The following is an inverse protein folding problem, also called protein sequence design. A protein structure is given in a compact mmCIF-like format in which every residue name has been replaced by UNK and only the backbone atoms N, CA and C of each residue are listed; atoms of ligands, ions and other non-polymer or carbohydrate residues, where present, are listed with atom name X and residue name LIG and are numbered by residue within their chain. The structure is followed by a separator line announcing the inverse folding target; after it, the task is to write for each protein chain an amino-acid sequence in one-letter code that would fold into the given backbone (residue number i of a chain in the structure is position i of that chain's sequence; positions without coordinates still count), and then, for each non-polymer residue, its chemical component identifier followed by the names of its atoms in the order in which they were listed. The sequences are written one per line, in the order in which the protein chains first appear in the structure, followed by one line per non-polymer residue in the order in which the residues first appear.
data_IF_183921120295
#
_entry.id   IF_183921120295
#
_cell.length_a   1.000
_cell.length_b   1.000
_cell.length_c   1.000
_cell.angle_alpha   90.00
_cell.angle_beta   90.00
_cell.angle_gamma   90.00
#
_symmetry.space_group_name_H-M   'P 1'
#
loop_
_entity.id
_entity.type
_entity.pdbx_description
1 polymer ?
#
# COMPACT_ATOMS: atom_id res chain seq x y z
N UNK A 1 -4.75 -10.42 10.01
CA UNK A 1 -4.39 -9.80 8.30
C UNK A 1 -4.67 -8.67 8.49
N UNK A 2 -4.16 -7.86 7.51
CA UNK A 2 -4.22 -6.76 7.20
C UNK A 2 -4.21 -6.14 5.42
N UNK A 3 -4.91 -5.28 5.97
CA UNK A 3 -5.66 -4.65 4.22
C UNK A 3 -4.93 -3.17 4.30
N UNK A 4 -4.18 -2.69 2.91
CA UNK A 4 -4.40 -1.72 2.21
C UNK A 4 -4.89 -1.67 2.00
N UNK A 5 -5.75 -0.02 2.11
CA UNK A 5 -7.33 0.04 0.90
C UNK A 5 -7.13 1.10 0.46
N UNK A 6 -7.69 1.36 -0.68
CA UNK A 6 -7.74 2.57 -1.56
C UNK A 6 -8.58 3.49 -0.91
N UNK A 7 -8.55 4.91 -0.66
CA UNK A 7 -9.44 5.43 -0.24
C UNK A 7 -10.67 6.32 -1.47
N UNK A 8 -9.53 6.82 -2.53
CA UNK A 8 -10.94 6.74 -3.79
C UNK A 8 -11.02 6.32 -4.92
N UNK A 9 -11.12 5.13 -4.30
CA UNK A 9 -11.42 3.78 -4.97
C UNK A 9 -13.25 3.88 -5.67
N UNK A 10 -13.38 3.77 -7.02
CA UNK A 10 -14.56 3.97 -7.34
C UNK A 10 -15.13 2.42 -6.51
N UNK A 11 -16.73 3.08 -6.36
CA UNK A 11 -17.26 1.72 -5.50
C UNK A 11 -17.82 0.87 -6.97
N UNK A 12 -17.39 0.94 -8.05
CA UNK A 12 -17.22 -0.32 -8.82
C UNK A 12 -16.06 -0.75 -8.78
N UNK A 13 -14.99 -0.49 -8.47
CA UNK A 13 -13.87 -1.00 -8.28
C UNK A 13 -12.96 -0.51 -7.54
N UNK A 14 -13.23 -1.23 -6.21
CA UNK A 14 -12.52 -1.14 -5.26
C UNK A 14 -11.04 -1.54 -5.07
N UNK A 15 -10.07 -1.06 -4.30
CA UNK A 15 -8.77 -1.47 -5.19
C UNK A 15 -8.25 -1.62 -3.45
N UNK A 16 -8.21 -3.08 -3.10
CA UNK A 16 -7.53 -3.52 -1.57
C UNK A 16 -6.55 -4.69 -2.04
N UNK A 17 -5.53 -4.60 -1.17
CA UNK A 17 -4.20 -5.52 -1.30
C UNK A 17 -3.91 -6.04 -0.16
N UNK A 18 -4.31 -7.28 0.64
CA UNK A 18 -4.21 -7.81 1.53
C UNK A 18 -2.76 -8.57 1.95
N UNK A 19 -2.20 -7.69 3.25
CA UNK A 19 -0.92 -8.34 3.72
C UNK A 19 -1.00 -9.09 4.77
N UNK A 20 -0.45 -10.38 4.78
CA UNK A 20 0.03 -11.63 5.55
C UNK A 20 0.94 -11.00 6.44
N UNK A 21 1.44 -11.34 7.59
CA UNK A 21 2.69 -11.29 8.61
C UNK A 21 3.94 -12.03 7.71
N UNK A 22 5.51 -11.24 7.21
CA UNK A 22 6.30 -11.60 6.62
C UNK A 22 6.13 -11.64 5.42
N UNK A 23 4.83 -11.06 4.96
CA UNK A 23 4.82 -10.16 3.20
C UNK A 23 6.13 -9.37 2.91
N UNK A 24 6.42 -9.67 1.54
CA UNK A 24 7.03 -8.71 1.25
C UNK A 24 6.86 -8.18 -0.66
N UNK A 25 6.10 -7.16 -0.47
CA UNK A 25 5.14 -7.07 -1.72
C UNK A 25 5.57 -5.96 -2.58
N UNK A 26 5.38 -5.62 -4.38
CA UNK A 26 5.59 -4.52 -4.53
C UNK A 26 4.33 -4.08 -5.33
N UNK A 27 4.57 -2.28 -5.16
CA UNK A 27 3.11 -1.43 -5.95
C UNK A 27 3.95 -0.88 -7.43
N UNK A 28 3.42 -0.83 -8.70
CA UNK A 28 3.68 -0.81 -9.22
C UNK A 28 2.23 -0.56 -10.84
N UNK A 29 2.83 0.12 -11.56
CA UNK A 29 2.10 -0.02 -12.78
C UNK A 29 2.49 -0.71 -13.74
N UNK A 30 3.46 -1.74 -14.08
CA UNK A 30 3.44 -3.10 -14.57
C UNK A 30 3.35 -4.44 -14.07
N UNK A 31 2.56 -5.00 -14.86
CA UNK A 31 2.51 -6.75 -14.10
C UNK A 31 3.10 -7.32 -13.21
N UNK A 32 4.87 -7.17 -13.10
CA UNK A 32 5.33 -7.54 -12.46
C UNK A 32 5.36 -7.13 -11.22
N UNK A 33 4.65 -6.49 -10.72
CA UNK A 33 4.62 -5.85 -9.79
C UNK A 33 3.63 -6.63 -9.17
N UNK A 34 3.73 -7.02 -7.36
CA UNK A 34 2.51 -8.00 -7.27
C UNK A 34 1.62 -7.38 -6.87
N UNK A 35 1.30 -5.95 -6.60
CA UNK A 35 -0.01 -5.15 -6.53
C UNK A 35 0.20 -4.31 -7.67
N UNK A 36 -0.59 -4.62 -8.84
CA UNK A 36 -0.61 -3.87 -10.21
C UNK A 36 -1.85 -2.32 -9.91
N UNK A 37 -0.90 -1.56 -10.34
CA UNK A 37 -1.74 -0.18 -9.97
C UNK A 37 -1.59 0.54 -11.20
N UNK A 38 -2.28 0.06 -12.07
CA UNK A 38 -2.04 0.42 -13.63
C UNK A 38 -2.58 2.30 -13.73
N UNK A 39 -2.37 3.46 -12.85
CA UNK A 39 -2.78 4.37 -13.10
C UNK A 39 -1.81 5.50 -13.36
N UNK A 40 -1.92 7.02 -14.22
CA UNK A 40 -0.80 7.66 -14.17
C UNK A 40 0.14 8.24 -12.99
N UNK A 41 0.68 8.74 -12.84
CA UNK A 41 2.15 8.58 -12.09
C UNK A 41 2.80 7.78 -11.17
N UNK A 42 2.14 6.73 -11.30
CA UNK A 42 2.79 5.65 -10.90
C UNK A 42 4.21 4.96 -11.59
N UNK A 43 5.21 4.67 -10.67
CA UNK A 43 6.32 4.19 -11.55
C UNK A 43 6.34 2.48 -11.93
N UNK A 44 6.59 2.00 -12.37
CA UNK A 44 6.73 0.56 -13.43
C UNK A 44 6.63 -0.08 -11.59
N UNK A 45 7.47 -0.45 -10.92
CA UNK A 45 7.63 -0.46 -10.02
C UNK A 45 8.31 1.14 -8.66
N UNK A 46 6.79 0.92 -8.02
CA UNK A 46 7.28 2.36 -7.18
C UNK A 46 7.34 1.74 -5.74
N UNK A 47 7.28 0.98 -4.56
CA UNK A 47 7.48 1.21 -3.61
C UNK A 47 6.94 -0.44 -3.54
N UNK A 48 7.80 -0.61 -1.99
CA UNK A 48 8.02 -2.13 -1.76
C UNK A 48 7.22 -2.15 -0.29
N UNK A 49 6.61 -3.19 0.00
CA UNK A 49 5.63 -3.29 1.68
C UNK A 49 6.08 -4.48 1.92
N UNK A 50 6.74 -4.05 3.17
CA UNK A 50 7.44 -5.04 3.92
C UNK A 50 6.46 -5.21 5.48
N UNK A 51 5.51 -6.31 5.57
CA UNK A 51 4.72 -6.76 6.31
C UNK A 51 5.88 -7.04 7.29
N UNK A 52 6.03 -6.47 8.59
CA UNK A 52 6.99 -7.47 9.81
C UNK A 52 5.55 -8.49 10.36
N UNK A 53 6.22 -9.48 11.36
CA UNK A 53 5.87 -10.52 12.24
C UNK A 53 4.45 -9.60 13.04
N UNK A 54 4.85 -8.28 13.12
CA UNK A 54 3.62 -7.96 14.92
C UNK A 54 3.09 -6.95 14.24
N UNK A 55 2.83 -6.87 12.76
CA UNK A 55 2.01 -6.15 12.31
C UNK A 55 2.13 -4.92 11.70
N UNK A 56 3.13 -4.42 12.07
CA UNK A 56 3.81 -3.39 11.02
C UNK A 56 4.81 -3.05 9.49
N UNK A 57 4.20 -2.28 9.17
CA UNK A 57 4.30 -2.01 8.03
C UNK A 57 5.12 -1.20 7.41
N UNK A 58 6.23 -1.83 6.87
CA UNK A 58 7.39 -0.90 6.19
C UNK A 58 7.19 -0.92 4.83
N UNK A 59 7.39 0.52 4.48
CA UNK A 59 7.11 1.30 3.20
C UNK A 59 8.19 1.73 2.37
N UNK A 60 8.99 0.86 1.40
CA UNK A 60 10.20 1.39 0.88
C UNK A 60 10.52 1.95 -0.82
N UNK A 61 10.67 3.14 -0.56
CA UNK A 61 10.25 4.42 -1.97
C UNK A 61 11.54 3.89 -3.29
N UNK A 62 11.19 2.84 -4.44
CA UNK A 62 11.89 2.19 -5.29
C UNK A 62 12.52 3.09 -6.20
N UNK A 63 12.61 4.49 -5.50
CA UNK A 63 13.59 5.40 -6.70
C UNK A 63 12.10 6.02 -7.60
N UNK A 64 11.18 5.44 -7.41
CA UNK A 64 9.45 6.31 -8.02
C UNK A 64 9.85 7.78 -8.46
N UNK A 65 9.34 8.30 -9.52
CA UNK A 65 9.54 9.32 -10.30
C UNK A 65 8.59 10.52 -9.69
N UNK A 66 7.60 9.58 -9.00
CA UNK A 66 6.33 11.18 -8.37
C UNK A 66 6.79 11.01 -7.06
N UNK A 67 7.34 10.02 -6.17
CA UNK A 67 7.22 9.85 -5.09
C UNK A 67 6.83 8.97 -4.25
N UNK A 68 6.51 8.39 -3.07
CA UNK A 68 6.04 8.20 -1.84
C UNK A 68 5.62 8.37 -1.31
N UNK A 69 5.08 8.66 -0.01
CA UNK A 69 3.88 9.83 0.52
C UNK A 69 3.41 9.10 1.69
N UNK A 70 3.68 9.27 2.91
CA UNK A 70 2.87 9.38 4.48
C UNK A 70 2.49 10.62 5.55
N UNK A 71 1.17 10.34 5.27
CA UNK A 71 1.03 11.81 5.84
C UNK A 71 1.46 13.19 4.89
N UNK A 72 1.52 13.15 3.79
CA UNK A 72 2.05 14.47 3.19
C UNK A 72 3.17 14.64 3.02
N UNK A 73 3.87 13.74 3.78
CA UNK A 73 6.01 14.11 3.75
C UNK A 73 6.37 12.79 2.63
N UNK A 74 7.26 12.95 1.98
CA UNK A 74 7.58 11.98 0.99
C UNK A 74 8.83 11.13 1.77
N UNK A 75 8.96 10.13 1.69
CA UNK A 75 9.58 9.04 2.47
C UNK A 75 10.31 8.39 1.52
N UNK A 76 11.56 7.97 1.82
CA UNK A 76 12.40 6.59 1.05
C UNK A 76 12.04 5.25 1.92
N UNK A 77 12.00 5.49 3.34
CA UNK A 77 11.45 4.38 3.73
C UNK A 77 11.13 4.91 5.12
N UNK A 78 9.88 4.14 5.31
CA UNK A 78 9.22 4.78 6.86
C UNK A 78 8.01 3.70 7.22
N UNK A 79 8.05 3.30 8.40
CA UNK A 79 6.74 2.88 8.72
C UNK A 79 5.38 3.28 9.03
N UNK A 80 4.08 2.68 8.30
CA UNK A 80 3.26 3.05 7.98
C UNK A 80 2.32 2.41 8.83
N UNK A 81 1.29 3.41 9.79
CA UNK A 81 0.44 2.85 10.65
C UNK A 81 -0.78 3.08 10.72
N UNK A 82 -0.97 2.08 11.22
CA UNK A 82 -2.98 2.23 10.89
C UNK A 82 -3.55 3.95 11.31
N UNK A 83 -4.37 4.23 10.17
CA UNK A 83 -5.06 5.55 9.89
C UNK A 83 -4.21 6.44 9.21
N UNK A 84 -3.01 6.17 8.96
CA UNK A 84 -2.17 6.77 8.11
C UNK A 84 -2.26 6.94 6.40
N UNK A 85 -2.24 8.07 6.23
CA UNK A 85 -2.20 7.73 4.50
C UNK A 85 -1.21 7.39 3.58
N UNK A 86 -1.08 6.57 3.02
CA UNK A 86 0.20 6.20 1.97
C UNK A 86 -0.49 6.55 0.77
N UNK A 87 0.26 7.61 0.41
CA UNK A 87 -0.10 8.02 -1.43
C UNK A 87 1.24 7.74 -2.00
N UNK A 88 0.45 6.64 -3.32
CA UNK A 88 1.22 6.39 -4.73
C UNK A 88 0.45 6.72 -5.38
N UNK A 89 1.34 7.62 -6.70
CA UNK A 89 0.75 8.56 -7.24
C UNK A 89 -0.14 9.76 -7.06
N UNK A 90 -1.34 8.93 -7.51
CA UNK A 90 -2.31 9.96 -6.94
C UNK A 90 -3.57 9.12 -6.11
N UNK A 91 -3.26 7.88 -6.22
CA UNK A 91 -4.11 7.05 -5.38
C UNK A 91 -3.37 6.92 -3.59
N UNK A 92 -4.32 7.02 -2.89
CA UNK A 92 -4.26 7.32 -1.32
C UNK A 92 -4.75 6.08 -0.91
N UNK A 93 -4.33 5.27 0.32
CA UNK A 93 -4.41 4.24 0.70
C UNK A 93 -4.43 4.70 2.71
N UNK A 94 -5.14 3.95 2.93
CA UNK A 94 -5.02 3.37 4.29
C UNK A 94 -5.03 1.72 5.01
N UNK A 95 -4.00 1.71 5.93
CA UNK A 95 -3.61 0.05 6.32
C UNK A 95 -4.33 -0.25 7.63
N UNK A 96 -5.43 -1.00 7.08
CA UNK A 96 -6.50 -1.65 8.46
C UNK A 96 -6.26 -2.84 8.67
N UNK A 97 -6.26 -3.30 9.85
CA UNK A 97 -6.50 -4.63 10.46
C UNK A 97 -7.87 -5.31 9.93
N UNK A 98 -8.03 -6.35 8.94
CA UNK A 98 -9.11 -7.04 8.90
C UNK A 98 -9.71 -7.53 10.20
N UNK A 99 -10.97 -7.55 10.11
CA UNK A 99 -11.30 -8.12 11.88
C UNK A 99 -11.46 -9.45 11.25
N UNK A 100 -11.46 -10.70 12.50
CA UNK A 100 -11.84 -11.68 11.84
C UNK A 100 -13.12 -11.96 12.04
N UNK A 101 -13.65 -12.42 10.95
CA UNK A 101 -15.50 -13.11 11.22
C UNK A 101 -15.75 -13.63 12.17
N UNK A 102 -16.87 -12.82 12.95
CA UNK A 102 -17.05 -13.28 14.36
C UNK A 102 -18.18 -14.51 13.95
N UNK A 103 -18.43 -15.83 14.00
CA UNK A 103 -19.28 -16.65 14.01
C UNK A 103 -20.16 -16.70 15.31
N UNK A 104 -21.23 -16.42 15.27
CA UNK A 104 -22.59 -16.42 16.93
C UNK A 104 -23.24 -17.77 16.72
#
# INVERSE_FOLDING_TARGET
MWVLRALDADANHPVSFRLIPGAIKTIGRVGAADFCLDVPLVSRLHCRLEMGPGGELTVVDLDSTNGTWIDGERIARALLRPGSVLRVGRVEFVLEAEAPVRRV
#
